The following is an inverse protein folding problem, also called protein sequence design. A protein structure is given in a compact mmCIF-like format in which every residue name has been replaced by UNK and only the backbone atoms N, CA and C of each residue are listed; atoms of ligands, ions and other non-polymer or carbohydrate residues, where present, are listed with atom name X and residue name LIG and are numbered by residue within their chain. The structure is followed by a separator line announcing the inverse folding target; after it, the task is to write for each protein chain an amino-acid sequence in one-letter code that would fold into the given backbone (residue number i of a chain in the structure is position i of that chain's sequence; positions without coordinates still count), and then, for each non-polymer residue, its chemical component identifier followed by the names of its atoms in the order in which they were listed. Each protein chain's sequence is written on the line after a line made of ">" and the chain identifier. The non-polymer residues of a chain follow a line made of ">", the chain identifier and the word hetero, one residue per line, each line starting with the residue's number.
data_IF_638710863364
#
_entry.id   IF_638710863364
#
_cell.length_a   1.000
_cell.length_b   1.000
_cell.length_c   1.000
_cell.angle_alpha   90.00
_cell.angle_beta   90.00
_cell.angle_gamma   90.00
#
_symmetry.space_group_name_H-M   'P 1'
#
loop_
_entity.id
_entity.type
_entity.pdbx_description
1 polymer ?
#
# COMPACT_ATOMS: atom_id res chain seq x y z
N UNK A 1 41.93 -16.83 -48.19
CA UNK A 1 40.71 -16.56 -47.42
C UNK A 1 39.94 -17.74 -46.60
N UNK A 2 41.02 -18.12 -46.04
CA UNK A 2 41.46 -19.26 -44.63
C UNK A 2 41.04 -18.40 -43.26
N UNK A 3 41.97 -17.28 -43.59
CA UNK A 3 42.82 -16.37 -42.51
C UNK A 3 41.90 -15.48 -41.55
N UNK A 4 40.74 -14.93 -42.51
CA UNK A 4 40.03 -13.75 -42.02
C UNK A 4 38.90 -14.54 -40.84
N UNK A 5 38.15 -15.87 -41.29
CA UNK A 5 37.63 -16.39 -40.08
C UNK A 5 37.96 -17.03 -39.13
N UNK A 6 39.61 -17.71 -38.80
CA UNK A 6 40.07 -17.65 -37.97
C UNK A 6 40.23 -16.40 -36.65
N UNK A 7 40.31 -15.29 -37.61
CA UNK A 7 40.32 -14.03 -36.48
C UNK A 7 38.92 -13.00 -36.52
N UNK A 8 38.02 -13.71 -36.95
CA UNK A 8 36.85 -13.17 -36.86
C UNK A 8 36.32 -14.14 -35.38
N UNK A 9 36.26 -15.36 -35.29
CA UNK A 9 36.37 -16.42 -34.45
C UNK A 9 37.19 -16.62 -33.11
N UNK A 10 38.54 -15.55 -33.35
CA UNK A 10 39.31 -15.29 -32.41
C UNK A 10 38.99 -14.40 -31.17
N UNK A 11 38.52 -12.96 -32.66
CA UNK A 11 37.66 -11.97 -32.00
C UNK A 11 36.62 -11.58 -31.12
N UNK A 12 35.91 -12.93 -31.07
CA UNK A 12 34.55 -13.56 -30.66
C UNK A 12 34.46 -13.93 -29.36
N UNK A 13 35.67 -15.09 -29.84
CA UNK A 13 36.06 -15.66 -28.30
C UNK A 13 37.00 -14.90 -27.54
N UNK A 14 37.79 -13.65 -28.11
CA UNK A 14 38.22 -12.53 -27.19
C UNK A 14 37.49 -11.61 -26.47
N UNK A 15 36.42 -11.49 -27.21
CA UNK A 15 35.02 -10.69 -26.28
C UNK A 15 34.72 -11.28 -25.33
N UNK A 16 34.55 -12.91 -25.45
CA UNK A 16 33.76 -13.30 -24.10
C UNK A 16 34.72 -13.41 -23.08
N UNK A 17 36.27 -13.57 -23.43
CA UNK A 17 37.06 -13.55 -22.15
C UNK A 17 37.22 -12.06 -21.11
N UNK A 18 37.09 -10.96 -21.92
CA UNK A 18 37.22 -9.62 -21.14
C UNK A 18 35.70 -9.21 -19.99
N UNK A 19 34.48 -9.84 -20.59
CA UNK A 19 33.15 -9.96 -19.72
C UNK A 19 32.65 -11.11 -19.08
N UNK A 20 32.65 -10.67 -17.62
CA UNK A 20 32.26 -11.73 -16.24
C UNK A 20 31.05 -11.94 -16.93
N UNK A 21 30.64 -12.90 -18.13
CA UNK A 21 29.17 -13.11 -18.39
C UNK A 21 29.13 -14.86 -17.67
N UNK A 22 28.12 -15.18 -16.93
CA UNK A 22 28.23 -16.58 -16.07
C UNK A 22 28.02 -17.94 -17.62
N UNK A 23 29.11 -18.75 -17.50
CA UNK A 23 28.95 -19.82 -18.57
C UNK A 23 27.56 -19.87 -19.16
N UNK A 24 26.07 -20.03 -18.11
CA UNK A 24 25.64 -20.69 -18.09
C UNK A 24 24.13 -19.72 -18.44
N UNK A 25 24.58 -18.13 -18.96
CA UNK A 25 24.09 -17.39 -19.01
C UNK A 25 24.09 -16.70 -20.38
N UNK A 26 23.08 -15.84 -20.88
CA UNK A 26 23.49 -15.25 -22.00
C UNK A 26 23.44 -13.40 -21.90
N UNK A 27 24.71 -12.46 -21.88
CA UNK A 27 24.90 -11.79 -21.29
C UNK A 27 24.69 -10.44 -22.79
N UNK A 28 23.44 -9.62 -22.63
CA UNK A 28 23.55 -8.24 -23.80
C UNK A 28 23.65 -7.25 -23.21
N UNK A 29 25.37 -6.36 -23.34
CA UNK A 29 26.11 -5.17 -23.04
C UNK A 29 25.17 -4.26 -23.33
N UNK A 30 24.72 -4.17 -24.70
CA UNK A 30 23.93 -2.91 -24.89
C UNK A 30 22.68 -2.53 -23.53
N UNK A 31 21.94 -3.23 -24.24
CA UNK A 31 20.96 -4.02 -23.02
C UNK A 31 20.61 -4.33 -21.66
N UNK A 32 22.29 -4.03 -21.11
CA UNK A 32 21.94 -4.69 -19.83
C UNK A 32 21.29 -5.50 -19.11
N UNK A 33 21.04 -6.85 -19.70
CA UNK A 33 20.43 -7.89 -19.49
C UNK A 33 20.81 -9.31 -19.79
N UNK A 34 21.02 -9.66 -17.81
CA UNK A 34 21.37 -11.12 -18.74
C UNK A 34 20.50 -11.82 -18.43
N UNK A 35 20.32 -13.20 -19.22
CA UNK A 35 19.07 -14.15 -19.19
C UNK A 35 19.63 -15.39 -19.00
N UNK A 36 19.69 -15.76 -17.63
CA UNK A 36 20.29 -16.90 -16.96
C UNK A 36 19.05 -17.35 -17.19
N UNK A 37 17.60 -17.80 -17.91
CA UNK A 37 16.49 -18.67 -17.97
C UNK A 37 16.84 -20.20 -18.16
N UNK A 38 15.62 -21.33 -17.71
CA UNK A 38 15.90 -22.46 -18.29
C UNK A 38 16.88 -23.60 -17.99
N UNK A 39 18.29 -22.36 -16.64
CA UNK A 39 19.21 -22.96 -16.99
C UNK A 39 19.53 -24.05 -16.00
N UNK A 40 19.03 -24.78 -15.21
CA UNK A 40 19.28 -25.67 -14.37
C UNK A 40 19.87 -24.68 -12.84
N UNK A 41 19.69 -23.97 -13.05
CA UNK A 41 20.60 -23.38 -11.57
C UNK A 41 20.24 -23.95 -10.46
N UNK A 42 20.91 -23.55 -9.56
CA UNK A 42 20.77 -24.15 -7.93
C UNK A 42 20.85 -23.14 -6.95
N UNK A 43 21.27 -21.96 -7.52
CA UNK A 43 21.78 -21.07 -6.99
C UNK A 43 21.92 -19.72 -7.98
N UNK A 44 22.07 -18.30 -7.37
CA UNK A 44 22.56 -17.05 -8.41
C UNK A 44 23.43 -16.99 -8.65
N UNK A 45 24.15 -17.19 -9.93
CA UNK A 45 25.66 -16.77 -10.39
C UNK A 45 26.31 -16.01 -10.08
N UNK A 46 27.70 -16.17 -9.22
CA UNK A 46 28.55 -15.24 -9.42
C UNK A 46 28.76 -14.49 -10.69
N UNK A 47 29.49 -13.57 -10.14
CA UNK A 47 29.81 -12.50 -10.90
C UNK A 47 29.27 -12.22 -12.18
N UNK A 48 28.20 -11.59 -11.79
CA UNK A 48 27.31 -10.63 -12.84
C UNK A 48 27.75 -9.23 -13.07
N UNK A 49 27.55 -8.95 -14.12
CA UNK A 49 28.18 -7.36 -15.21
C UNK A 49 27.62 -6.40 -14.02
N UNK A 50 28.46 -5.49 -13.73
CA UNK A 50 28.00 -4.39 -12.99
C UNK A 50 27.23 -3.33 -13.58
N UNK A 51 27.07 -3.42 -14.75
CA UNK A 51 25.94 -2.58 -15.54
C UNK A 51 25.09 -2.83 -15.77
N UNK A 52 24.73 -4.40 -14.94
CA UNK A 52 23.17 -5.11 -15.29
C UNK A 52 22.28 -4.56 -14.79
N UNK A 53 21.14 -4.47 -15.90
CA UNK A 53 20.17 -3.46 -15.06
C UNK A 53 18.64 -4.75 -14.83
N UNK A 54 19.24 -5.56 -15.31
CA UNK A 54 17.83 -6.68 -15.96
C UNK A 54 18.45 -7.97 -16.07
N UNK A 55 17.96 -8.85 -14.87
CA UNK A 55 18.40 -10.19 -14.92
C UNK A 55 18.02 -10.95 -14.73
N UNK A 56 17.13 -12.20 -15.48
CA UNK A 56 15.98 -12.81 -15.67
C UNK A 56 16.84 -14.58 -15.22
N UNK A 57 16.23 -15.35 -14.23
CA UNK A 57 16.26 -16.45 -13.58
C UNK A 57 15.70 -17.17 -13.46
N UNK A 58 14.78 -16.98 -13.71
CA UNK A 58 13.00 -17.84 -14.18
C UNK A 58 13.51 -19.36 -14.80
N UNK A 59 12.49 -20.09 -14.00
CA UNK A 59 12.70 -21.48 -14.26
C UNK A 59 14.07 -22.49 -14.01
N UNK A 60 14.33 -22.07 -12.87
CA UNK A 60 15.68 -22.44 -12.09
C UNK A 60 14.94 -23.17 -11.42
N UNK A 61 15.94 -23.66 -10.22
CA UNK A 61 15.73 -24.88 -9.41
C UNK A 61 16.35 -23.76 -7.97
N UNK A 62 16.82 -22.65 -8.28
CA UNK A 62 17.27 -21.51 -7.27
C UNK A 62 16.26 -22.02 -5.57
N UNK A 63 17.01 -22.50 -4.51
CA UNK A 63 16.14 -22.86 -3.16
C UNK A 63 16.92 -21.69 -2.26
N UNK A 64 17.76 -20.78 -2.41
CA UNK A 64 18.05 -20.07 -1.26
C UNK A 64 18.51 -18.93 -1.83
N UNK A 65 18.61 -17.74 -1.75
CA UNK A 65 19.84 -16.64 -2.03
C UNK A 65 19.81 -16.16 -0.75
N UNK A 66 21.44 -16.11 -1.53
CA UNK A 66 22.65 -15.81 -0.66
C UNK A 66 22.72 -13.77 -0.32
N UNK A 67 22.93 -13.57 0.65
CA UNK A 67 23.18 -12.02 0.71
C UNK A 67 23.95 -11.55 0.35
N UNK A 68 25.38 -12.08 0.05
CA UNK A 68 25.97 -11.64 -1.22
C UNK A 68 25.60 -12.04 -2.68
N UNK A 69 24.72 -12.54 -3.40
CA UNK A 69 23.80 -12.93 -4.11
C UNK A 69 23.94 -11.17 -5.75
N UNK A 70 23.93 -10.42 -5.09
CA UNK A 70 23.49 -9.13 -5.56
C UNK A 70 24.32 -8.17 -5.51
N UNK A 71 25.66 -8.60 -4.65
CA UNK A 71 26.86 -7.18 -4.36
C UNK A 71 27.03 -6.31 -5.67
N UNK A 72 27.73 -7.20 -6.68
CA UNK A 72 28.23 -6.54 -8.22
C UNK A 72 27.32 -5.92 -9.13
N UNK A 73 25.96 -6.02 -8.63
CA UNK A 73 24.48 -5.97 -9.36
C UNK A 73 23.73 -4.80 -9.16
N UNK A 74 24.47 -3.56 -8.31
CA UNK A 74 23.26 -2.49 -8.19
C UNK A 74 22.78 -1.96 -8.77
N UNK A 75 23.28 -1.48 -9.77
CA UNK A 75 22.12 -0.84 -10.78
C UNK A 75 21.01 -1.71 -11.08
N UNK A 76 20.70 -3.29 -10.93
CA UNK A 76 19.35 -3.77 -11.12
C UNK A 76 18.08 -3.10 -10.88
N UNK A 77 17.38 -3.28 -12.18
CA UNK A 77 15.99 -2.80 -11.93
C UNK A 77 14.76 -3.14 -12.21
N UNK A 78 15.08 -4.85 -12.78
CA UNK A 78 14.46 -5.85 -13.01
C UNK A 78 15.08 -7.06 -12.36
N UNK A 79 14.05 -8.12 -11.53
CA UNK A 79 14.82 -9.05 -11.16
C UNK A 79 13.35 -10.32 -11.14
N UNK A 80 13.83 -11.20 -12.40
CA UNK A 80 12.68 -12.08 -12.31
C UNK A 80 13.21 -13.59 -12.09
N UNK A 81 13.00 -13.99 -10.47
CA UNK A 81 13.29 -15.25 -9.86
C UNK A 81 11.84 -15.94 -9.66
N UNK A 82 10.83 -15.47 -11.21
CA UNK A 82 9.71 -16.55 -11.15
C UNK A 82 10.31 -18.52 -11.22
N UNK A 83 8.99 -19.03 -10.94
CA UNK A 83 9.48 -20.48 -11.31
C UNK A 83 10.39 -21.20 -10.87
N UNK A 84 10.88 -20.93 -9.81
CA UNK A 84 12.04 -20.78 -9.24
C UNK A 84 11.67 -21.97 -7.42
N UNK A 85 12.70 -22.91 -7.06
CA UNK A 85 11.88 -23.30 -5.58
C UNK A 85 12.35 -22.75 -4.21
N UNK A 86 12.60 -21.27 -4.12
CA UNK A 86 13.09 -20.57 -2.87
C UNK A 86 11.30 -20.64 -1.93
N UNK A 87 12.23 -21.26 -0.93
CA UNK A 87 11.35 -21.22 0.61
C UNK A 87 11.18 -20.27 1.68
N UNK A 88 12.30 -19.02 1.66
CA UNK A 88 11.81 -18.02 2.12
C UNK A 88 13.05 -17.02 1.93
N UNK A 89 12.35 -15.85 2.36
CA UNK A 89 13.63 -14.85 2.16
C UNK A 89 14.03 -14.27 3.40
N UNK A 90 15.31 -13.90 3.52
CA UNK A 90 15.85 -13.74 5.00
C UNK A 90 16.57 -12.46 4.88
N UNK A 91 16.66 -11.51 5.65
CA UNK A 91 16.53 -10.25 6.51
C UNK A 91 18.04 -10.28 5.35
N UNK A 92 17.51 -8.59 4.49
CA UNK A 92 18.76 -8.34 4.03
C UNK A 92 19.44 -8.89 2.52
N UNK A 93 18.17 -10.28 1.89
CA UNK A 93 17.85 -10.60 0.50
C UNK A 93 18.32 -9.73 -0.36
N UNK A 94 17.94 -8.60 -0.50
CA UNK A 94 17.80 -7.56 -1.55
C UNK A 94 18.25 -5.98 -0.87
N UNK A 95 19.54 -5.97 0.07
CA UNK A 95 19.84 -5.27 0.99
C UNK A 95 20.84 -4.06 -0.22
N UNK A 96 21.39 -4.90 -1.40
CA UNK A 96 21.77 -4.09 -2.41
C UNK A 96 21.32 -3.24 -3.17
N UNK A 97 19.88 -3.97 -3.85
CA UNK A 97 18.90 -4.07 -4.75
C UNK A 97 18.37 -2.27 -4.94
N UNK A 98 19.16 -1.02 -4.29
CA UNK A 98 18.30 0.42 -3.91
C UNK A 98 17.68 0.88 -5.15
N UNK A 99 17.98 0.23 -6.45
CA UNK A 99 17.18 0.42 -7.93
C UNK A 99 16.09 -0.23 -8.56
N UNK A 100 16.18 -0.92 -7.42
CA UNK A 100 15.15 -2.26 -7.83
C UNK A 100 13.82 -1.72 -8.18
N UNK A 101 13.00 -2.07 -9.24
CA UNK A 101 11.76 -1.46 -9.91
C UNK A 101 10.58 -2.29 -9.81
N UNK A 102 11.03 -3.44 -10.52
CA UNK A 102 10.07 -4.94 -10.60
C UNK A 102 10.93 -6.03 -9.90
N UNK A 103 10.18 -6.82 -8.86
CA UNK A 103 10.33 -7.77 -8.59
C UNK A 103 9.47 -8.97 -8.52
N UNK A 104 9.89 -10.15 -9.65
CA UNK A 104 8.73 -11.23 -9.61
C UNK A 104 9.34 -12.66 -8.98
N UNK A 105 8.80 -13.05 -8.10
CA UNK A 105 8.91 -13.98 -7.01
C UNK A 105 7.81 -15.35 -7.58
N UNK A 106 7.14 -14.91 -8.56
CA UNK A 106 5.57 -15.88 -8.46
C UNK A 106 6.34 -17.29 -9.34
N UNK A 107 5.17 -18.40 -8.67
CA UNK A 107 5.87 -19.88 -8.58
C UNK A 107 6.79 -19.98 -7.84
N UNK A 108 7.58 -19.82 -6.82
CA UNK A 108 7.89 -20.21 -5.62
C UNK A 108 7.42 -20.97 -4.39
N UNK A 109 8.19 -21.35 -3.29
CA UNK A 109 7.60 -22.53 -2.02
C UNK A 109 7.56 -21.53 -1.01
N UNK A 110 7.74 -19.86 -1.05
CA UNK A 110 7.82 -19.16 0.15
C UNK A 110 6.93 -19.16 0.78
N UNK A 111 7.21 -19.41 2.45
CA UNK A 111 6.30 -19.57 3.27
C UNK A 111 6.34 -18.13 4.65
N UNK A 112 7.35 -17.77 4.77
CA UNK A 112 8.20 -16.99 5.30
C UNK A 112 8.53 -15.56 4.78
N UNK A 113 8.15 -14.37 4.92
CA UNK A 113 8.89 -13.01 4.71
C UNK A 113 9.57 -12.46 5.78
N UNK A 114 10.31 -12.09 5.71
CA UNK A 114 10.97 -11.46 7.20
C UNK A 114 10.84 -9.61 6.67
N UNK A 115 10.26 -9.15 7.68
CA UNK A 115 9.99 -7.57 8.11
C UNK A 115 11.23 -6.89 7.32
N UNK A 116 12.66 -7.23 7.68
CA UNK A 116 13.84 -6.51 6.65
C UNK A 116 13.81 -6.81 5.39
N UNK A 117 13.28 -8.13 4.47
CA UNK A 117 13.41 -8.40 3.57
C UNK A 117 13.23 -7.42 2.19
N UNK A 118 12.78 -6.38 2.80
CA UNK A 118 11.91 -5.44 1.59
C UNK A 118 12.53 -3.94 2.22
N UNK A 119 13.31 -3.80 3.06
CA UNK A 119 13.48 -2.43 3.57
C UNK A 119 14.29 -1.16 2.64
N UNK A 120 15.35 -1.68 2.12
CA UNK A 120 16.27 -2.01 1.12
C UNK A 120 15.43 -1.32 -0.03
N UNK A 121 14.49 -1.56 -0.77
CA UNK A 121 13.98 -1.27 -2.11
C UNK A 121 12.63 0.22 -1.97
N UNK A 122 13.38 1.09 -2.16
CA UNK A 122 12.70 2.36 -1.95
C UNK A 122 12.24 2.80 -3.61
N UNK A 123 12.73 1.96 -4.20
CA UNK A 123 12.47 2.34 -6.07
C UNK A 123 11.60 1.49 -6.77
N UNK A 124 11.07 0.40 -5.63
CA UNK A 124 10.12 -0.76 -5.91
C UNK A 124 8.75 -0.37 -6.32
N UNK A 125 8.38 -0.69 -7.49
CA UNK A 125 6.92 0.00 -7.61
C UNK A 125 6.37 -1.08 -7.99
N UNK A 126 6.35 -2.98 -8.40
CA UNK A 126 5.57 -3.79 -8.47
C UNK A 126 6.90 -4.52 -7.94
N UNK A 127 5.53 -5.74 -7.03
CA UNK A 127 6.21 -6.41 -6.39
C UNK A 127 5.05 -8.10 -6.89
N UNK A 128 5.59 -9.03 -7.31
CA UNK A 128 4.52 -10.15 -7.42
C UNK A 128 5.18 -11.35 -6.42
N UNK A 129 4.17 -11.60 -5.43
CA UNK A 129 4.95 -12.97 -4.66
C UNK A 129 3.25 -13.88 -4.78
N UNK A 130 2.82 -14.07 -6.04
CA UNK A 130 1.76 -14.82 -6.69
C UNK A 130 2.03 -16.38 -6.58
N UNK A 131 1.44 -17.35 -6.26
CA UNK A 131 1.09 -18.70 -6.14
C UNK A 131 2.63 -18.99 -5.23
N UNK A 132 2.41 -18.95 -4.00
CA UNK A 132 3.75 -19.35 -3.25
C UNK A 132 2.73 -19.86 -2.01
N UNK A 133 3.21 -20.01 -0.71
CA UNK A 133 2.67 -20.70 0.84
C UNK A 133 2.62 -19.43 1.32
N UNK A 134 2.67 -18.21 1.17
CA UNK A 134 2.92 -17.25 2.62
C UNK A 134 1.44 -17.21 3.14
N UNK A 135 1.78 -17.35 4.68
CA UNK A 135 0.45 -17.21 5.76
C UNK A 135 0.45 -16.11 5.96
N UNK A 136 1.42 -15.11 5.88
CA UNK A 136 1.05 -13.82 6.56
C UNK A 136 2.19 -12.47 5.69
N UNK A 137 1.77 -11.04 5.24
CA UNK A 137 2.73 -10.41 4.87
C UNK A 137 3.49 -9.56 6.13
N UNK A 138 5.03 -9.47 5.72
CA UNK A 138 5.68 -8.46 6.90
C UNK A 138 4.94 -6.78 7.06
N UNK A 139 4.68 -6.57 8.23
CA UNK A 139 3.92 -5.08 8.45
C UNK A 139 4.91 -4.31 8.29
N UNK A 140 5.62 -4.12 8.03
CA UNK A 140 6.67 -3.07 7.27
C UNK A 140 7.05 -2.79 6.27
N UNK A 141 6.40 -3.99 5.52
CA UNK A 141 6.55 -3.49 3.67
C UNK A 141 6.42 -2.06 3.63
N UNK A 142 5.19 -1.67 3.75
CA UNK A 142 5.21 -0.16 3.71
C UNK A 142 6.25 0.88 3.94
N UNK A 143 6.98 0.43 4.84
CA UNK A 143 7.22 1.15 5.64
C UNK A 143 8.33 2.12 5.12
N UNK A 144 9.37 1.68 3.56
CA UNK A 144 10.61 2.21 2.84
C UNK A 144 9.81 1.46 0.85
N UNK A 145 8.66 0.33 1.40
CA UNK A 145 8.40 0.59 -0.23
C UNK A 145 6.65 1.30 -0.75
N UNK A 146 6.95 2.77 -0.23
CA UNK A 146 6.17 3.65 -0.76
C UNK A 146 5.86 3.84 -2.02
N UNK A 147 6.40 3.69 -2.89
CA UNK A 147 6.29 3.79 -4.34
C UNK A 147 5.66 2.49 -4.93
N UNK A 148 5.83 1.14 -4.09
CA UNK A 148 4.84 0.19 -5.08
C UNK A 148 3.35 1.17 -4.84
N UNK A 149 2.83 0.77 -6.49
CA UNK A 149 1.70 0.91 -7.86
C UNK A 149 1.41 -1.04 -8.05
N UNK A 150 1.96 -1.95 -7.70
CA UNK A 150 1.38 -3.00 -7.91
C UNK A 150 1.70 -4.27 -6.77
N UNK A 151 0.79 -4.03 -6.30
CA UNK A 151 1.08 -5.82 -5.26
C UNK A 151 0.37 -7.04 -5.75
N UNK A 152 1.22 -7.68 -5.81
CA UNK A 152 0.20 -8.99 -6.01
C UNK A 152 0.51 -10.10 -5.25
N UNK A 153 -0.63 -11.05 -4.34
CA UNK A 153 -0.58 -11.80 -3.06
C UNK A 153 -1.48 -12.78 -3.83
N UNK A 154 -1.62 -13.19 -5.10
CA UNK A 154 -2.73 -13.98 -5.31
C UNK A 154 -2.21 -15.78 -5.39
N UNK A 155 -3.45 -16.73 -5.06
CA UNK A 155 -2.64 -17.84 -4.66
C UNK A 155 -1.61 -18.18 -3.88
N UNK A 156 -1.78 -17.68 -2.19
CA UNK A 156 -1.28 -17.65 -1.41
C UNK A 156 -1.76 -18.35 -0.16
N UNK A 157 -1.15 -18.58 0.98
CA UNK A 157 -2.09 -19.15 2.38
C UNK A 157 -2.17 -17.73 3.16
N UNK A 158 -2.93 -17.00 2.76
CA UNK A 158 -2.96 -15.42 3.49
C UNK A 158 -4.46 -15.80 4.16
N UNK A 159 -4.91 -15.53 5.61
CA UNK A 159 -6.05 -15.63 5.92
C UNK A 159 -6.65 -14.13 6.46
N UNK A 160 -5.53 -13.46 6.37
CA UNK A 160 -5.68 -11.92 7.07
C UNK A 160 -4.87 -10.85 6.15
N UNK A 161 -4.98 -9.66 5.88
CA UNK A 161 -4.45 -8.41 6.24
C UNK A 161 -4.63 -7.31 6.67
N UNK A 162 -3.44 -6.73 7.45
CA UNK A 162 -3.60 -5.83 8.31
C UNK A 162 -4.01 -4.49 7.55
N UNK A 163 -5.02 -3.77 7.73
CA UNK A 163 -4.97 -2.25 7.46
C UNK A 163 -4.12 -1.40 7.11
N UNK A 164 -3.30 -1.45 8.63
CA UNK A 164 -2.05 -0.52 8.51
C UNK A 164 -1.21 -0.85 7.52
N UNK A 165 -1.10 -1.44 7.04
CA UNK A 165 -0.02 -2.38 6.03
C UNK A 165 -0.01 -1.68 4.74
N UNK A 166 -1.80 -2.05 4.57
CA UNK A 166 -2.15 -1.16 2.68
C UNK A 166 -2.25 0.10 3.51
N UNK A 167 -2.61 0.47 4.54
CA UNK A 167 -2.43 2.47 4.33
C UNK A 167 -1.21 3.00 4.16
N UNK A 168 -0.55 1.92 4.66
CA UNK A 168 1.39 2.32 4.32
C UNK A 168 2.08 2.11 3.40
N UNK A 169 0.78 2.16 1.71
CA UNK A 169 1.19 1.64 0.68
C UNK A 169 0.43 2.84 -0.11
N UNK A 170 1.11 4.61 -0.30
CA UNK A 170 0.18 5.49 -0.67
C UNK A 170 0.03 5.21 -2.14
N UNK A 171 0.92 4.63 -2.59
CA UNK A 171 0.99 4.63 -4.24
C UNK A 171 0.22 4.25 -4.88
N UNK A 172 -0.23 2.90 -3.97
CA UNK A 172 -0.15 1.53 -4.93
C UNK A 172 -2.06 1.86 -5.26
N UNK A 173 -2.12 0.99 -6.80
CA UNK A 173 -3.07 1.18 -7.93
C UNK A 173 -4.00 -0.07 -8.24
N UNK A 174 -2.62 -1.24 -8.03
CA UNK A 174 -3.20 -2.79 -8.60
C UNK A 174 -2.63 -3.31 -7.33
N UNK A 175 -3.94 -4.29 -6.31
CA UNK A 175 -3.57 -4.70 -5.44
C UNK A 175 -4.66 -6.17 -5.66
N UNK A 176 -3.67 -7.23 -5.59
CA UNK A 176 -4.17 -8.67 -5.93
C UNK A 176 -4.35 -9.80 -4.74
N UNK A 177 -5.75 -10.25 -4.78
CA UNK A 177 -5.91 -10.79 -3.47
C UNK A 177 -6.41 -12.44 -3.65
N UNK A 178 -6.70 -12.89 -4.68
CA UNK A 178 -7.29 -13.97 -5.18
C UNK A 178 -7.00 -15.57 -4.81
N UNK A 179 -7.54 -16.37 -3.77
CA UNK A 179 -6.84 -17.53 -4.35
C UNK A 179 -6.05 -17.69 -2.66
N UNK A 180 -6.61 -17.08 -1.63
CA UNK A 180 -5.84 -17.24 -0.37
C UNK A 180 -6.61 -17.55 0.38
N UNK A 181 -6.56 -17.95 1.84
CA UNK A 181 -8.00 -18.63 2.37
C UNK A 181 -8.22 -17.62 3.79
N UNK A 182 -9.09 -16.34 3.42
CA UNK A 182 -9.42 -15.32 3.80
C UNK A 182 -10.62 -15.62 4.98
N UNK A 183 -10.39 -15.78 6.38
CA UNK A 183 -11.59 -15.84 7.45
C UNK A 183 -11.70 -14.65 7.38
N UNK A 184 -13.42 -14.32 7.32
CA UNK A 184 -13.92 -12.94 7.11
C UNK A 184 -14.87 -12.90 8.39
N UNK A 185 -14.11 -13.16 9.40
CA UNK A 185 -14.10 -12.58 11.02
C UNK A 185 -13.96 -11.27 11.30
N UNK A 186 -13.98 -10.61 12.59
CA UNK A 186 -14.03 -9.68 13.27
C UNK A 186 -12.19 -8.95 12.60
N UNK A 187 -10.96 -9.97 12.64
CA UNK A 187 -10.38 -9.32 12.06
C UNK A 187 -9.74 -8.86 10.47
N UNK A 188 -10.46 -9.28 9.41
CA UNK A 188 -10.30 -8.79 8.43
C UNK A 188 -11.10 -7.85 8.15
N UNK A 189 -12.09 -7.01 8.91
CA UNK A 189 -13.28 -6.13 9.53
C UNK A 189 -12.03 -4.76 8.81
N UNK A 190 -10.80 -4.78 9.06
CA UNK A 190 -10.11 -3.40 8.36
C UNK A 190 -9.75 -3.29 6.97
N UNK A 191 -9.57 -4.68 6.29
CA UNK A 191 -9.20 -5.25 5.29
C UNK A 191 -10.69 -4.59 4.19
N UNK A 192 -12.03 -4.90 4.62
CA UNK A 192 -12.63 -4.64 3.89
C UNK A 192 -13.00 -3.37 3.84
N UNK A 193 -13.23 -2.27 4.87
CA UNK A 193 -13.05 -0.41 5.21
C UNK A 193 -11.96 -0.17 4.22
N UNK A 194 -10.91 -0.83 3.98
CA UNK A 194 -9.54 -0.55 3.24
C UNK A 194 -10.13 -0.92 1.91
N UNK A 195 -10.47 -1.97 1.29
CA UNK A 195 -10.77 -2.04 0.09
C UNK A 195 -11.98 -1.68 -0.68
N UNK A 196 -13.00 -0.97 0.45
CA UNK A 196 -14.24 -0.18 -0.02
C UNK A 196 -13.43 1.25 -0.28
N UNK A 197 -12.80 1.51 0.11
CA UNK A 197 -11.76 3.13 0.17
C UNK A 197 -11.26 2.68 -1.01
N UNK A 198 -10.35 1.82 -1.54
CA UNK A 198 -9.27 1.82 -2.71
C UNK A 198 -10.16 1.46 -3.37
N UNK A 199 -11.30 0.89 -3.84
CA UNK A 199 -11.78 0.76 -4.93
C UNK A 199 -12.72 2.28 -5.35
N UNK A 200 -13.39 2.52 -4.09
CA UNK A 200 -13.89 4.37 -4.53
C UNK A 200 -13.13 5.10 -5.00
N UNK A 201 -11.69 5.48 -4.80
CA UNK A 201 -10.45 6.14 -5.36
C UNK A 201 -10.07 5.37 -6.77
N UNK A 202 -10.53 4.67 -7.42
CA UNK A 202 -10.47 3.98 -9.00
C UNK A 202 -8.73 3.16 -8.49
N UNK A 203 -8.93 2.48 -7.18
CA UNK A 203 -7.67 0.97 -7.49
C UNK A 203 -8.45 0.26 -7.59
N UNK A 204 -7.70 -0.44 -8.53
CA UNK A 204 -7.97 -2.25 -9.04
C UNK A 204 -7.62 -3.55 -8.17
N UNK A 205 -8.33 -4.37 -7.79
CA UNK A 205 -8.52 -5.67 -7.10
C UNK A 205 -9.84 -6.47 -7.51
N UNK A 206 -8.92 -7.57 -7.31
CA UNK A 206 -9.92 -8.85 -6.98
C UNK A 206 -10.80 -9.34 -5.83
N UNK A 207 -11.71 -10.31 -6.65
CA UNK A 207 -12.42 -10.65 -5.45
C UNK A 207 -11.64 -11.40 -4.47
N UNK A 208 -12.40 -10.87 -3.31
CA UNK A 208 -11.86 -11.65 -1.95
C UNK A 208 -12.90 -12.47 -1.39
N UNK A 209 -12.74 -13.82 -2.23
CA UNK A 209 -13.68 -14.94 -1.37
C UNK A 209 -13.60 -15.78 -0.19
N UNK A 210 -14.09 -15.35 1.04
CA UNK A 210 -14.34 -15.77 2.07
C UNK A 210 -14.29 -17.24 2.01
N UNK A 211 -13.06 -17.57 2.50
CA UNK A 211 -12.78 -19.64 3.06
C UNK A 211 -13.24 -19.94 4.36
N UNK A 212 -13.30 -18.76 4.95
CA UNK A 212 -14.12 -19.15 6.70
C UNK A 212 -14.60 -17.83 7.31
N UNK A 213 -15.40 -17.84 8.31
CA UNK A 213 -16.13 -19.06 9.04
C UNK A 213 -17.34 -19.88 7.92
N UNK A 214 -17.73 -20.88 8.09
CA UNK A 214 -18.68 -21.41 7.37
C UNK A 214 -19.79 -20.92 6.39
N UNK A 215 -20.72 -20.30 7.98
CA UNK A 215 -21.71 -19.05 7.40
C UNK A 215 -21.28 -17.87 6.42
N UNK A 216 -20.24 -18.29 6.03
CA UNK A 216 -19.50 -16.81 4.95
C UNK A 216 -18.98 -17.43 4.07
N UNK A 217 -18.55 -18.86 3.75
CA UNK A 217 -17.68 -19.52 3.04
C UNK A 217 -18.47 -19.47 1.21
N UNK A 218 -17.40 -19.04 0.66
CA UNK A 218 -17.92 -18.77 -0.57
C UNK A 218 -18.30 -17.50 -0.57
N UNK A 219 -18.88 -16.55 0.22
CA UNK A 219 -19.26 -15.30 -0.33
C UNK A 219 -17.90 -14.07 -0.54
N UNK A 220 -18.28 -12.94 -1.15
CA UNK A 220 -17.03 -12.01 -1.60
C UNK A 220 -17.30 -11.15 -0.13
N UNK A 221 -15.82 -10.52 0.35
CA UNK A 221 -15.60 -9.63 1.75
C UNK A 221 -16.52 -8.43 1.38
N UNK A 222 -16.88 -7.89 0.32
CA UNK A 222 -17.54 -6.54 -0.42
C UNK A 222 -18.68 -6.87 0.18
N UNK A 223 -19.50 -8.01 0.00
CA UNK A 223 -20.91 -8.29 0.17
C UNK A 223 -21.33 -8.52 1.46
N UNK A 224 -20.42 -8.79 2.03
CA UNK A 224 -20.56 -8.61 3.71
C UNK A 224 -20.88 -7.70 4.67
N UNK A 225 -22.22 -7.43 5.14
CA UNK A 225 -22.71 -6.21 5.82
C UNK A 225 -21.60 -6.32 6.57
N UNK A 226 -21.84 -5.19 7.58
CA UNK A 226 -20.73 -4.82 8.64
C UNK A 226 -21.10 -5.28 9.74
N UNK A 227 -22.45 -4.99 10.22
CA UNK A 227 -22.97 -5.76 11.32
C UNK A 227 -22.43 -7.37 11.19
N UNK A 228 -22.29 -7.94 10.44
CA UNK A 228 -22.08 -9.25 11.31
C UNK A 228 -20.30 -9.04 11.28
N UNK A 229 -19.83 -8.51 11.35
CA UNK A 229 -17.99 -8.64 11.76
C UNK A 229 -18.14 -8.98 13.38
N UNK A 230 -18.75 -8.16 13.91
CA UNK A 230 -19.11 -8.19 15.55
C UNK A 230 -17.73 -7.33 16.02
N UNK A 231 -17.26 -7.28 17.45
CA UNK A 231 -16.43 -7.13 17.81
C UNK A 231 -15.32 -7.98 18.04
N UNK A 232 -14.46 -7.76 17.60
CA UNK A 232 -13.18 -9.39 18.26
C UNK A 232 -12.60 -9.40 19.24
N UNK A 233 -12.82 -10.17 20.23
CA UNK A 233 -12.50 -10.57 21.43
C UNK A 233 -11.17 -10.32 21.90
N UNK A 234 -10.65 -9.64 22.83
CA UNK A 234 -9.34 -9.21 23.05
C UNK A 234 -8.12 -9.96 23.10
N UNK A 235 -7.09 -10.16 22.56
CA UNK A 235 -6.06 -11.05 22.96
C UNK A 235 -5.58 -11.57 23.96
N UNK A 236 -5.18 -12.42 24.52
CA UNK A 236 -4.40 -12.60 25.60
C UNK A 236 -3.02 -12.08 26.02
N UNK A 237 -2.64 -11.35 24.87
CA UNK A 237 -1.23 -10.27 25.03
C UNK A 237 -2.40 -8.70 25.34
N UNK A 238 -3.54 -8.54 24.53
CA UNK A 238 -3.88 -7.06 25.01
C UNK A 238 -4.41 -6.86 26.58
N UNK A 239 -5.13 -8.50 27.47
CA UNK A 239 -5.09 -8.54 28.77
C UNK A 239 -3.75 -8.24 29.54
N UNK A 240 -2.64 -8.83 29.14
CA UNK A 240 -1.23 -8.56 29.70
C UNK A 240 -0.88 -7.52 29.68
N UNK A 241 -1.16 -6.68 28.41
CA UNK A 241 -0.81 -5.03 28.43
C UNK A 241 -1.85 -4.08 29.66
N UNK A 242 -2.93 -4.55 29.30
CA UNK A 242 -3.89 -3.98 30.17
C UNK A 242 -3.56 -3.47 31.83
N UNK A 243 -2.62 -5.26 32.40
CA UNK A 243 -3.01 -5.42 33.46
C UNK A 243 -0.81 -4.36 33.97
N UNK A 244 -0.12 -4.48 32.60
CA UNK A 244 0.80 -4.18 32.99
C UNK A 244 1.08 -2.59 33.20
N UNK A 245 0.20 -1.74 32.55
CA UNK A 245 -0.87 -0.36 32.98
C UNK A 245 -0.97 -0.14 33.84
N UNK A 246 -1.54 -1.18 34.82
CA UNK A 246 -1.79 -0.80 36.17
C UNK A 246 -0.90 -1.17 37.63
N UNK A 247 0.07 -2.08 37.17
CA UNK A 247 1.58 -2.32 37.61
C UNK A 247 2.46 -1.18 37.66
N UNK A 248 2.90 -0.24 37.11
CA UNK A 248 3.65 0.71 37.06
C UNK A 248 3.22 1.88 37.83
N UNK A 249 2.25 1.75 38.52
CA UNK A 249 1.81 2.99 39.47
C UNK A 249 2.35 3.41 40.73
N UNK A 250 3.36 2.09 41.30
CA UNK A 250 4.05 1.85 42.54
C UNK A 250 4.64 1.32 42.74
N UNK A 251 6.17 2.44 41.96
CA UNK A 251 7.40 2.20 42.68
C UNK A 251 8.49 3.15 42.42
N UNK A 252 8.70 4.37 42.68
CA UNK A 252 9.79 4.85 42.63
C UNK A 252 9.78 5.68 43.98
N UNK A 253 10.45 5.58 44.90
CA UNK A 253 11.38 6.55 46.05
C UNK A 253 12.23 5.31 47.07
N UNK A 254 13.76 5.37 46.97
CA UNK A 254 14.40 4.76 47.37
C UNK A 254 15.93 5.67 47.76
N UNK A 255 16.55 5.64 48.87
CA UNK A 255 16.22 5.07 50.09
C UNK A 255 16.86 5.90 51.41
N UNK A 256 16.73 6.01 52.45
CA UNK A 256 17.62 5.77 53.74
C UNK A 256 17.02 5.32 55.11
N UNK A 257 17.84 5.20 56.00
CA UNK A 257 18.35 4.17 57.24
C UNK A 257 17.43 5.01 58.63
N UNK A 258 17.24 3.68 59.28
CA UNK A 258 17.45 3.34 60.60
C UNK A 258 16.27 3.62 61.77
N UNK A 259 15.83 2.47 62.43
CA UNK A 259 15.34 2.51 64.04
C UNK A 259 13.94 2.01 64.21
N UNK A 260 13.62 0.88 64.32
CA UNK A 260 12.99 0.48 66.13
C UNK A 260 11.49 0.61 66.21
N UNK A 261 10.82 -0.34 66.28
CA UNK A 261 10.08 -0.90 67.32
C UNK A 261 8.28 -0.70 67.41
N UNK A 262 7.72 -1.36 67.24
CA UNK A 262 6.75 -2.10 67.63
C UNK A 262 5.01 -0.96 68.10
N UNK A 263 3.95 -2.06 68.14
CA UNK A 263 2.94 -2.25 68.73
C UNK A 263 1.69 -1.25 68.05
N UNK A 264 0.50 -1.81 67.85
CA UNK A 264 -0.69 -1.61 67.59
C UNK A 264 -1.51 -1.26 68.26
N UNK A 265 -2.71 -0.22 67.73
CA UNK A 265 -4.11 -0.23 69.00
C UNK A 265 -4.94 0.90 68.80
N UNK A 266 -5.84 0.78 67.81
CA UNK A 266 -7.46 1.27 68.04
C UNK A 266 -7.93 2.91 67.82
N UNK A 267 -8.44 3.07 67.07
CA UNK A 267 -9.30 3.75 67.25
C UNK A 267 -9.72 5.18 66.56
N UNK A 268 -10.83 5.84 65.47
CA UNK A 268 -11.45 6.59 65.90
C UNK A 268 -11.13 7.99 65.09
N UNK A 269 -11.37 8.13 63.75
CA UNK A 269 -12.10 8.83 63.43
C UNK A 269 -12.32 10.55 63.55
N UNK A 270 -11.76 11.33 62.56
CA UNK A 270 -11.82 12.61 61.96
C UNK A 270 -11.36 13.00 60.71
N UNK A 271 -12.66 14.04 60.49
CA UNK A 271 -13.60 14.03 59.11
C UNK A 271 -12.55 15.18 58.01
N UNK A 272 -12.03 14.47 56.97
CA UNK A 272 -11.63 15.49 55.92
C UNK A 272 -12.34 14.89 54.52
N UNK A 273 -14.04 15.81 53.96
CA UNK A 273 -13.92 15.54 53.01
C UNK A 273 -13.25 16.11 51.46
N UNK A 274 -12.72 15.22 50.95
CA UNK A 274 -12.50 15.99 49.44
C UNK A 274 -13.55 16.09 48.43
N UNK A 275 -13.29 17.78 48.48
CA UNK A 275 -14.30 17.85 47.31
C UNK A 275 -13.98 17.33 46.36
N UNK A 276 -15.07 16.87 45.95
CA UNK A 276 -15.24 16.37 44.10
C UNK A 276 -14.29 16.96 42.92
N UNK A 277 -12.69 16.12 42.77
CA UNK A 277 -12.10 16.97 41.45
C UNK A 277 -12.89 16.66 40.61
N UNK A 278 -12.82 17.60 38.90
CA UNK A 278 -13.94 17.77 37.99
C UNK A 278 -13.93 16.25 37.43
N UNK A 279 -14.83 15.19 37.03
CA UNK A 279 -14.33 14.08 36.10
C UNK A 279 -14.09 14.81 34.90
N UNK A 280 -13.53 14.01 34.02
CA UNK A 280 -13.06 14.18 32.64
C UNK A 280 -14.34 14.30 32.24
N UNK A 281 -14.91 15.53 31.31
CA UNK A 281 -16.16 15.42 30.66
C UNK A 281 -15.73 14.42 29.25
N UNK A 282 -16.53 13.25 29.24
CA UNK A 282 -16.34 11.72 28.83
C UNK A 282 -16.01 12.77 27.22
N UNK A 283 -14.76 11.66 26.79
CA UNK A 283 -14.12 12.20 25.93
C UNK A 283 -14.91 11.73 24.05
N UNK A 284 -16.11 10.94 24.20
CA UNK A 284 -17.26 10.84 23.22
C UNK A 284 -18.02 11.71 22.86
N UNK A 285 -18.14 12.75 24.21
CA UNK A 285 -19.15 13.66 24.13
C UNK A 285 -18.42 14.97 23.61
N UNK A 286 -16.99 15.45 23.56
CA UNK A 286 -16.21 16.31 22.82
C UNK A 286 -15.97 15.67 21.48
N UNK A 287 -16.11 14.49 21.25
CA UNK A 287 -15.87 13.72 19.68
C UNK A 287 -16.88 14.42 19.19
N UNK A 288 -18.17 14.12 19.71
CA UNK A 288 -19.44 14.46 19.16
C UNK A 288 -20.05 15.46 18.68
N UNK A 289 -19.55 16.43 19.60
CA UNK A 289 -19.64 18.14 19.28
C UNK A 289 -19.06 18.37 17.76
N UNK A 290 -17.47 17.78 18.06
CA UNK A 290 -16.88 18.03 16.64
C UNK A 290 -17.14 17.45 15.26
N UNK A 291 -17.76 16.17 15.68
CA UNK A 291 -18.17 15.80 14.26
C UNK A 291 -19.59 16.61 13.90
N UNK A 292 -20.47 16.93 15.20
CA UNK A 292 -21.91 17.38 14.82
C UNK A 292 -21.63 18.97 14.25
N UNK A 293 -20.36 19.68 14.49
CA UNK A 293 -20.12 20.97 14.18
C UNK A 293 -19.44 20.93 12.73
N UNK A 294 -18.75 19.77 12.35
CA UNK A 294 -18.28 19.94 11.26
C UNK A 294 -18.84 19.62 9.91
N UNK A 295 -19.97 18.65 10.53
CA UNK A 295 -21.21 18.35 9.24
C UNK A 295 -22.01 19.75 9.48
N UNK A 296 -22.52 20.33 9.88
CA UNK A 296 -22.96 21.43 10.34
C UNK A 296 -22.65 22.30 9.35
N UNK A 297 -21.21 22.65 9.81
CA UNK A 297 -20.41 23.44 9.09
C UNK A 297 -20.34 23.03 7.14
N UNK A 298 -20.05 21.88 7.38
CA UNK A 298 -20.00 21.41 5.88
C UNK A 298 -21.38 21.91 4.60
N UNK A 299 -22.38 21.13 5.49
CA UNK A 299 -23.99 21.51 4.91
C UNK A 299 -24.08 22.92 4.40
N UNK A 300 -23.74 24.07 5.28
CA UNK A 300 -23.75 25.45 5.24
C UNK A 300 -22.86 25.84 3.95
N UNK A 301 -21.45 25.36 3.80
CA UNK A 301 -20.74 25.65 3.09
C UNK A 301 -21.10 25.34 1.43
N UNK A 302 -21.94 23.83 1.46
CA UNK A 302 -22.35 23.24 0.33
C UNK A 302 -23.41 24.15 -0.51
N UNK A 303 -24.07 24.45 0.52
CA UNK A 303 -25.61 25.16 0.48
C UNK A 303 -25.19 26.79 -0.23
N UNK A 304 -24.24 27.62 0.05
CA UNK A 304 -23.74 28.58 0.11
C UNK A 304 -23.19 28.63 -1.29
N UNK A 305 -22.75 27.69 -1.38
CA UNK A 305 -21.27 27.71 -2.80
C UNK A 305 -22.78 27.09 -4.01
N UNK A 306 -23.89 26.26 -3.57
CA UNK A 306 -24.97 26.00 -4.53
C UNK A 306 -25.89 27.72 -4.98
N UNK A 307 -25.78 28.08 -3.67
CA UNK A 307 -26.43 29.58 -4.16
C UNK A 307 -26.14 30.41 -4.90
N UNK A 308 -24.66 30.34 -4.92
CA UNK A 308 -23.18 30.89 -5.34
C UNK A 308 -23.54 30.69 -7.19
N UNK A 309 -23.66 29.22 -7.32
CA UNK A 309 -23.40 28.74 -8.85
C UNK A 309 -25.15 28.94 -9.38
N UNK A 310 -26.35 28.94 -8.47
CA UNK A 310 -26.96 29.16 -9.29
C UNK A 310 -27.30 30.53 -9.65
N UNK A 311 -27.19 31.91 -8.46
CA UNK A 311 -27.07 32.71 -8.90
C UNK A 311 -26.04 33.53 -10.14
N UNK A 312 -24.86 32.57 -10.30
CA UNK A 312 -24.08 33.16 -11.35
C UNK A 312 -24.97 32.49 -12.49
N UNK A 313 -25.38 31.36 -12.46
CA UNK A 313 -26.40 30.68 -13.68
C UNK A 313 -27.29 31.71 -14.16
N UNK A 314 -28.13 32.07 -13.37
CA UNK A 314 -29.41 32.58 -13.47
C UNK A 314 -28.96 34.11 -13.96
N UNK A 315 -28.19 34.67 -13.55
CA UNK A 315 -27.50 36.05 -13.70
C UNK A 315 -26.93 35.82 -15.53
N UNK A 316 -26.25 34.89 -15.73
CA UNK A 316 -26.07 34.61 -17.26
C UNK A 316 -26.88 34.49 -18.07
N UNK A 317 -27.60 33.71 -18.03
CA UNK A 317 -29.03 33.20 -18.64
C UNK A 317 -29.82 34.80 -18.80
N UNK A 318 -30.26 35.26 -17.46
CA UNK A 318 -31.07 36.78 -17.81
C UNK A 318 -29.95 37.71 -18.79
N UNK A 319 -28.86 37.82 -18.63
CA UNK A 319 -28.11 38.35 -19.54
C UNK A 319 -27.99 38.57 -20.79
N UNK A 320 -28.64 36.99 -21.18
CA UNK A 320 -27.93 36.35 -22.51
C UNK A 320 -29.84 37.12 -23.04
N UNK A 321 -30.62 36.71 -22.22
CA UNK A 321 -32.02 36.97 -22.55
C UNK A 321 -32.31 38.47 -23.24
N UNK A 322 -31.33 39.41 -22.06
CA UNK A 322 -31.64 41.01 -22.60
C UNK A 322 -30.89 40.98 -23.73
N UNK A 323 -29.97 40.37 -23.88
CA UNK A 323 -29.21 40.65 -25.42
C UNK A 323 -30.03 40.42 -26.06
N UNK A 324 -30.78 39.42 -26.77
CA UNK A 324 -31.22 38.83 -27.17
C UNK A 324 -32.69 39.76 -27.90
N UNK A 325 -33.04 39.88 -26.86
CA UNK A 325 -34.50 41.04 -26.93
C UNK A 325 -33.70 42.44 -27.48
N UNK A 326 -32.40 42.58 -26.96
CA UNK A 326 -32.33 44.32 -27.71
C UNK A 326 -31.73 44.05 -28.97
N UNK A 327 -31.29 42.86 -29.51
CA UNK A 327 -30.93 42.95 -30.96
C UNK A 327 -32.07 42.63 -31.85
N UNK A 328 -33.22 42.03 -31.09
CA UNK A 328 -34.39 42.26 -31.91
C UNK A 328 -35.46 43.51 -32.07
N UNK A 329 -34.89 44.03 -30.89
CA UNK A 329 -35.39 45.56 -31.11
C UNK A 329 -34.63 46.48 -32.36
N UNK A 330 -33.29 46.27 -32.05
CA UNK A 330 -32.35 47.13 -33.22
C UNK A 330 -32.45 46.20 -34.42
N UNK A 331 -33.04 45.00 -34.76
CA UNK A 331 -33.23 44.45 -36.43
C UNK A 331 -34.30 44.97 -36.52
N UNK A 332 -35.32 44.90 -35.97
CA UNK A 332 -37.17 45.58 -36.16
C UNK A 332 -36.81 47.46 -36.47
N UNK A 333 -35.79 48.16 -35.50
CA UNK A 333 -35.85 49.55 -35.76
C UNK A 333 -35.33 49.87 -37.38
N UNK A 334 -34.06 49.12 -37.69
CA UNK A 334 -33.67 49.32 -39.16
C UNK A 334 -33.99 48.79 -40.81
N UNK A 335 -35.33 47.68 -40.02
CA UNK A 335 -36.02 47.25 -41.05
C UNK A 335 -37.06 48.64 -41.32
N UNK A 336 -38.07 49.17 -40.09
CA UNK A 336 -38.67 50.43 -40.07
C UNK A 336 -37.57 51.82 -40.90
N UNK A 337 -36.19 52.06 -40.33
CA UNK A 337 -35.75 52.80 -41.25
C UNK A 337 -35.45 52.82 -42.67
N UNK A 338 -35.34 51.30 -42.95
CA UNK A 338 -35.38 51.05 -44.14
C UNK A 338 -36.66 51.52 -45.29
N UNK A 339 -37.66 50.60 -44.86
CA UNK A 339 -39.14 51.44 -45.41
C UNK A 339 -39.37 53.21 -45.56
N UNK A 340 -38.99 53.77 -44.47
CA UNK A 340 -39.29 55.03 -44.24
C UNK A 340 -38.76 55.51 -45.78
N UNK A 341 -37.31 55.39 -45.71
CA UNK A 341 -36.38 55.87 -46.69
C UNK A 341 -36.73 55.64 -48.05
N UNK A 342 -37.60 54.11 -48.81
CA UNK A 342 -37.83 53.70 -49.69
C UNK A 342 -39.23 54.60 -50.13
N UNK A 343 -39.92 54.68 -49.44
CA UNK A 343 -41.07 55.82 -49.35
C UNK A 343 -41.11 57.24 -49.37
N UNK A 344 -39.65 57.54 -49.30
CA UNK A 344 -39.34 58.74 -49.50
C UNK A 344 -39.13 59.28 -50.76
N UNK A 345 -38.51 57.97 -51.96
CA UNK A 345 -37.78 58.11 -53.04
C UNK A 345 -39.02 57.60 -54.30
N UNK A 346 -40.49 57.22 -53.51
CA UNK A 346 -41.36 57.09 -54.94
C UNK A 346 -42.35 58.40 -54.50
#
# INVERSE_FOLDING_TARGET
>A
MKGSLLLISSVILLTDVLSGCPPKCLCNRFLKTVDCRNQGLVEVPSHLPAETQILLLSNNRIQKISQSAFVDTLALKILDLSNNSITGLLPGTFKELQHLQILNLTKNFIEYVDNKTFSSLSRLKELDLSSNNILSMPGTLGKNTGNITLLSMKHNKLQKVDRLLLESLPNLKVVLFKGNFWQCNCQVFGLKLWLESFLYRGGISDSIICSAPDHRKGKDLLRIPYELYGICPPTASDVHQANALHYTSEHKSSPKLAHHNEHGGDSSRSHCEPKPKPRPVSLRHAIATVVITGVVCGIVCLMMLAAAVYGCAYAAITAKYHREKNSSGKEKRSLEEKESFERSLA
#
